data_IF_612994555654
#
_entry.id   IF_612994555654
#
_cell.length_a   1.000
_cell.length_b   1.000
_cell.length_c   1.000
_cell.angle_alpha   90.00
_cell.angle_beta   90.00
_cell.angle_gamma   90.00
#
_symmetry.space_group_name_H-M   'P 1'
#
loop_
_entity.id
_entity.type
_entity.pdbx_description
1 polymer ?
#
# COMPACT_ATOMS: atom_id res chain seq x y z
N UNK A 1 1.74 6.60 -48.46
CA UNK A 1 1.48 4.78 -48.70
C UNK A 1 1.72 4.13 -47.38
N UNK A 2 1.02 3.67 -46.69
CA UNK A 2 1.39 2.79 -45.96
C UNK A 2 2.15 3.19 -44.49
N UNK A 3 1.84 3.36 -43.69
CA UNK A 3 0.96 2.63 -42.57
C UNK A 3 2.57 2.46 -41.01
N UNK A 4 2.62 2.44 -40.05
CA UNK A 4 1.70 1.61 -39.14
C UNK A 4 1.25 2.72 -37.60
N UNK A 5 0.12 2.26 -37.03
CA UNK A 5 0.27 2.56 -35.76
C UNK A 5 -0.20 0.78 -35.30
N UNK A 6 0.94 1.16 -33.77
CA UNK A 6 0.66 0.42 -32.79
C UNK A 6 0.64 0.67 -31.40
N UNK A 7 -0.13 1.97 -30.76
CA UNK A 7 -0.93 0.37 -29.59
C UNK A 7 -0.30 -0.19 -29.49
N UNK A 8 0.88 -0.23 -28.28
CA UNK A 8 2.32 -0.97 -27.91
C UNK A 8 1.96 -0.63 -26.23
N UNK A 9 1.08 -0.86 -25.98
CA UNK A 9 0.03 -1.70 -24.93
C UNK A 9 1.36 -2.05 -23.69
N UNK A 10 1.43 -1.84 -23.06
CA UNK A 10 1.66 -2.19 -21.61
C UNK A 10 3.27 -2.95 -21.67
N UNK A 11 3.78 -2.28 -21.98
CA UNK A 11 5.57 -2.56 -21.23
C UNK A 11 5.56 -3.15 -19.58
N UNK A 12 4.85 -4.73 -19.08
CA UNK A 12 4.30 -4.62 -17.95
C UNK A 12 5.73 -5.66 -17.32
N UNK A 13 6.92 -4.33 -17.05
CA UNK A 13 7.91 -4.36 -16.25
C UNK A 13 8.49 -3.95 -16.10
N UNK A 14 8.53 -3.72 -14.39
CA UNK A 14 9.77 -3.41 -13.93
C UNK A 14 10.03 -2.15 -13.41
N UNK A 15 9.35 -1.02 -13.36
CA UNK A 15 8.98 -0.12 -12.24
C UNK A 15 8.45 -0.74 -10.87
N UNK A 16 8.75 -1.80 -10.09
CA UNK A 16 8.32 -1.38 -8.99
C UNK A 16 8.34 0.25 -8.32
N UNK A 17 7.67 1.05 -9.05
CA UNK A 17 7.50 1.83 -8.42
C UNK A 17 6.95 2.08 -6.79
N UNK A 18 8.24 1.89 -5.90
CA UNK A 18 7.69 2.09 -4.44
C UNK A 18 7.68 3.66 -4.37
N UNK A 19 6.54 4.40 -4.38
CA UNK A 19 5.83 6.11 -4.63
C UNK A 19 4.95 5.79 -3.72
N UNK A 20 5.68 6.23 -2.20
CA UNK A 20 5.05 6.47 -1.34
C UNK A 20 4.57 8.07 -1.68
N UNK A 21 3.61 8.41 -1.67
CA UNK A 21 2.12 9.33 -1.97
C UNK A 21 1.26 9.18 -0.61
N UNK A 22 1.01 10.76 -0.50
CA UNK A 22 0.41 11.00 0.42
C UNK A 22 -0.83 11.19 -0.27
N UNK A 23 -2.27 10.25 0.02
CA UNK A 23 -3.43 9.87 -0.03
C UNK A 23 -4.36 10.04 0.74
N UNK A 24 -5.48 10.57 0.23
CA UNK A 24 -6.94 10.31 1.50
C UNK A 24 -7.08 9.06 1.57
N UNK A 25 -7.75 8.40 2.40
CA UNK A 25 -8.55 7.17 2.82
C UNK A 25 -9.49 7.12 1.44
N UNK A 26 -10.07 7.90 1.12
CA UNK A 26 -11.48 7.75 0.37
C UNK A 26 -10.83 7.11 -1.09
N UNK A 27 -9.38 7.38 -1.51
CA UNK A 27 -8.78 6.87 -2.85
C UNK A 27 -8.84 5.06 -2.51
N UNK A 28 -8.89 4.58 -1.21
CA UNK A 28 -7.97 3.38 -1.17
C UNK A 28 -9.33 2.65 -0.90
N UNK A 29 -10.43 3.21 -0.82
CA UNK A 29 -11.70 2.21 -0.37
C UNK A 29 -11.54 0.89 -0.98
N UNK A 30 -11.72 1.19 -2.46
CA UNK A 30 -11.74 0.29 -3.61
C UNK A 30 -10.31 -0.85 -3.32
N UNK A 31 -9.53 -0.50 -2.82
CA UNK A 31 -8.40 -1.54 -2.43
C UNK A 31 -8.69 -1.93 -1.22
N UNK A 32 -9.37 -1.18 -0.40
CA UNK A 32 -9.82 -1.85 1.12
C UNK A 32 -10.97 -2.72 0.75
N UNK A 33 -11.92 -3.03 -0.19
CA UNK A 33 -12.85 -3.13 -0.13
C UNK A 33 -12.54 -4.64 -1.16
N UNK A 34 -11.10 -4.72 -1.58
CA UNK A 34 -10.74 -6.04 -2.21
C UNK A 34 -10.00 -6.91 -1.22
N UNK A 35 -9.72 -6.39 0.09
CA UNK A 35 -8.61 -7.00 0.84
C UNK A 35 -7.42 -6.52 0.63
N UNK A 36 -6.78 -5.85 0.00
CA UNK A 36 -5.45 -5.99 -0.93
C UNK A 36 -4.63 -4.28 0.41
N UNK A 37 -5.42 -4.09 1.22
CA UNK A 37 -4.62 -2.66 2.41
C UNK A 37 -4.47 -3.83 3.56
N UNK A 38 -3.21 -3.03 3.37
CA UNK A 38 -2.25 -3.27 4.81
C UNK A 38 -2.08 -2.18 5.22
N UNK A 39 -2.50 -1.99 6.62
CA UNK A 39 -1.48 -0.67 7.60
C UNK A 39 -0.25 -1.36 7.71
N UNK A 40 0.66 -0.53 8.00
CA UNK A 40 1.98 -0.12 8.61
C UNK A 40 1.98 0.70 10.07
N UNK A 41 2.65 0.03 10.82
CA UNK A 41 2.78 0.90 11.86
C UNK A 41 4.24 1.99 11.77
N UNK A 42 3.57 3.16 12.44
CA UNK A 42 4.13 4.11 11.52
C UNK A 42 5.90 4.37 12.76
N UNK A 43 6.60 3.40 13.74
CA UNK A 43 7.72 3.17 13.85
C UNK A 43 8.44 2.60 12.32
N UNK A 44 7.69 2.12 11.50
CA UNK A 44 7.93 1.23 10.67
C UNK A 44 8.29 1.86 9.23
N UNK A 45 9.63 1.88 8.22
CA UNK A 45 9.93 2.09 7.43
C UNK A 45 8.89 1.84 5.80
N UNK A 46 7.87 2.49 5.72
CA UNK A 46 7.28 1.62 4.25
C UNK A 46 7.45 1.20 3.57
N UNK A 47 8.55 1.85 2.69
CA UNK A 47 9.63 1.30 2.07
C UNK A 47 10.67 -0.11 2.04
N UNK A 48 11.02 0.00 2.96
CA UNK A 48 11.49 -1.83 3.65
C UNK A 48 10.08 -2.81 3.64
N UNK A 49 8.83 -2.30 4.35
CA UNK A 49 7.92 -2.92 4.23
C UNK A 49 7.43 -3.48 3.20
N UNK A 50 7.50 -2.41 1.76
CA UNK A 50 6.79 -2.86 1.01
C UNK A 50 7.95 -3.58 -0.17
N UNK A 51 9.34 -3.66 0.31
CA UNK A 51 10.14 -4.36 -0.29
C UNK A 51 10.83 -5.85 -0.07
N UNK A 52 10.19 -5.77 1.66
CA UNK A 52 9.76 -7.48 2.25
C UNK A 52 8.79 -8.13 1.33
N UNK A 53 7.43 -7.18 1.16
CA UNK A 53 6.10 -8.21 0.27
C UNK A 53 6.64 -7.79 -0.92
N UNK A 54 7.26 -7.59 -1.46
CA UNK A 54 7.92 -7.45 -3.13
C UNK A 54 9.03 -8.90 -3.22
N UNK A 55 9.70 -8.82 -2.29
CA UNK A 55 10.67 -10.35 -2.32
C UNK A 55 9.92 -11.42 -2.02
N UNK A 56 8.75 -11.59 -1.48
CA UNK A 56 8.25 -12.56 -1.33
C UNK A 56 8.50 -12.88 0.24
N UNK A 57 9.01 -12.05 1.44
CA UNK A 57 9.96 -12.10 2.76
C UNK A 57 8.91 -12.43 3.27
N UNK A 58 8.05 -13.76 3.46
CA UNK A 58 7.12 -14.39 4.11
C UNK A 58 7.56 -14.45 5.68
N UNK A 59 8.74 -14.70 5.88
CA UNK A 59 9.63 -14.77 7.60
C UNK A 59 9.10 -13.60 8.02
N UNK A 60 9.94 -12.43 7.64
CA UNK A 60 9.64 -11.38 8.18
C UNK A 60 8.51 -10.63 7.97
N UNK A 61 7.15 -10.68 7.23
CA UNK A 61 6.24 -10.17 7.10
C UNK A 61 5.38 -10.97 8.28
N UNK A 62 5.33 -12.25 8.86
CA UNK A 62 4.98 -13.01 9.82
C UNK A 62 5.44 -12.32 11.30
N UNK A 63 6.80 -12.08 11.04
CA UNK A 63 7.60 -11.59 12.76
C UNK A 63 6.56 -10.11 12.89
N UNK A 64 6.80 -9.53 11.80
CA UNK A 64 5.99 -8.18 11.82
C UNK A 64 4.29 -8.25 12.18
N UNK A 65 4.03 -9.09 12.13
CA UNK A 65 2.25 -9.50 12.28
C UNK A 65 2.40 -9.78 13.22
N UNK A 66 2.88 -10.81 13.97
CA UNK A 66 3.34 -11.36 15.24
C UNK A 66 4.21 -10.21 16.30
N UNK A 67 4.43 -9.44 15.99
CA UNK A 67 4.81 -8.23 16.66
C UNK A 67 3.31 -6.81 16.30
N UNK A 68 2.88 -7.04 15.62
CA UNK A 68 1.44 -6.24 15.82
C UNK A 68 1.41 -4.84 15.02
N UNK A 69 2.97 -5.03 14.12
CA UNK A 69 3.77 -3.72 13.77
C UNK A 69 3.03 -3.66 11.70
N UNK A 70 2.30 -4.70 11.67
CA UNK A 70 1.89 -5.15 10.17
C UNK A 70 0.42 -6.03 10.55
N UNK A 71 -0.43 -5.12 9.74
CA UNK A 71 -1.92 -5.93 9.98
C UNK A 71 -2.79 -5.29 8.92
N UNK A 72 -3.61 -6.24 8.20
CA UNK A 72 -4.62 -5.79 7.04
C UNK A 72 -5.18 -4.70 7.99
N UNK A 73 -6.03 -3.64 7.44
CA UNK A 73 -6.90 -2.68 7.72
C UNK A 73 -8.01 -3.59 7.95
N UNK A 74 -8.58 -3.29 9.37
CA UNK A 74 -9.85 -3.66 9.97
C UNK A 74 -11.05 -2.36 9.61
N UNK A 75 -12.22 -2.88 9.55
CA UNK A 75 -13.45 -1.89 9.15
C UNK A 75 -13.71 -1.08 9.97
N UNK A 76 -13.58 -1.09 11.42
CA UNK A 76 -13.27 -0.41 12.36
C UNK A 76 -12.02 0.87 12.15
N UNK A 77 -10.53 0.72 11.70
CA UNK A 77 -9.61 1.46 11.34
C UNK A 77 -10.13 2.37 10.02
N UNK A 78 -10.38 1.46 8.88
CA UNK A 78 -11.17 2.41 7.36
C UNK A 78 -12.12 2.83 7.99
N UNK A 79 -13.33 2.79 8.70
CA UNK A 79 -14.48 3.63 9.32
C UNK A 79 -13.93 4.75 9.86
N UNK A 80 -12.80 4.74 10.60
CA UNK A 80 -11.96 5.77 11.31
C UNK A 80 -11.58 6.67 10.72
N UNK A 81 -10.36 6.15 9.36
CA UNK A 81 -9.99 7.32 7.95
C UNK A 81 -10.92 7.42 7.63
N UNK A 82 -11.62 6.94 7.09
CA UNK A 82 -12.79 7.50 6.48
C UNK A 82 -14.07 8.87 6.80
N UNK A 83 -14.55 8.79 8.33
CA UNK A 83 -15.23 9.45 9.39
C UNK A 83 -13.96 11.10 9.38
N UNK A 84 -12.75 10.86 9.60
CA UNK A 84 -11.69 12.12 9.47
C UNK A 84 -10.94 12.35 8.33
N UNK A 85 -11.42 11.93 7.36
CA UNK A 85 -11.15 12.04 6.05
C UNK A 85 -9.12 12.33 6.17
N UNK A 86 -8.70 11.33 7.25
CA UNK A 86 -7.12 10.89 7.17
C UNK A 86 -6.41 10.87 6.35
N UNK A 87 -5.03 12.22 6.26
CA UNK A 87 -4.56 11.88 4.96
C UNK A 87 -3.41 10.74 5.48
N UNK A 88 -3.26 9.68 4.86
CA UNK A 88 -2.42 8.27 4.87
C UNK A 88 -1.01 8.52 3.46
N UNK A 89 -0.58 8.27 4.31
CA UNK A 89 1.02 7.75 3.31
C UNK A 89 0.50 6.31 2.87
N UNK A 90 0.59 6.33 1.54
CA UNK A 90 0.47 5.12 0.88
C UNK A 90 1.70 4.51 -0.02
N UNK A 91 1.36 3.33 -0.34
CA UNK A 91 2.79 2.87 -1.05
C UNK A 91 2.11 1.39 -1.95
N UNK A 92 1.79 1.62 -2.92
CA UNK A 92 1.03 0.28 -4.05
C UNK A 92 2.63 -0.48 -4.06
N UNK A 93 2.50 -1.98 -3.73
CA UNK A 93 3.42 -3.42 -3.88
C UNK A 93 2.62 -4.25 -5.00
N UNK A 94 1.81 -4.42 -5.87
CA UNK A 94 1.11 -5.20 -6.43
C UNK A 94 1.11 -6.35 -6.06
N UNK A 95 0.23 -7.46 -5.44
CA UNK A 95 -1.07 -6.36 -5.92
C UNK A 95 -1.27 -5.40 -5.03
N UNK A 96 -0.56 -5.71 -3.24
CA UNK A 96 -1.03 -5.47 -2.33
C UNK A 96 -0.65 -3.53 -2.18
N UNK A 97 -1.81 -2.29 -1.64
CA UNK A 97 -1.14 -1.17 -1.40
C UNK A 97 -1.16 -0.95 0.69
N UNK A 98 0.25 -0.73 0.94
CA UNK A 98 0.53 -0.47 2.35
C UNK A 98 0.02 1.05 2.36
N UNK A 99 -0.60 0.91 3.39
CA UNK A 99 -0.78 2.34 4.43
C UNK A 99 -0.02 2.65 5.51
N UNK A 100 0.13 4.05 6.04
CA UNK A 100 0.65 4.08 7.49
C UNK A 100 0.13 5.42 7.84
N UNK A 101 -0.03 6.28 9.01
CA UNK A 101 -1.03 6.96 9.38
C UNK A 101 0.14 8.18 9.41
N UNK A 102 -0.10 8.88 8.91
CA UNK A 102 0.75 10.72 9.40
C UNK A 102 1.38 11.35 10.69
N UNK A 103 0.19 10.61 11.64
CA UNK A 103 -0.05 11.20 12.77
C UNK A 103 1.10 10.40 13.85
N UNK A 104 1.80 10.55 13.77
CA UNK A 104 2.90 10.42 14.89
C UNK A 104 2.67 11.24 15.91
N UNK A 105 1.99 11.05 17.16
CA UNK A 105 1.45 11.94 18.12
C UNK A 105 1.98 11.35 19.31
N UNK A 106 3.41 11.77 19.44
CA UNK A 106 4.42 11.92 20.79
C UNK A 106 4.44 10.94 21.96
#
# INVERSE_FOLDING_TARGET
>A
MHSEHPDDTQHLNHKLNLETARIHWHELQTHFARGMVIWVAAELDLVNIAHLIATDNSAAIALLMHEGKLAPVSTAQAQQFWQHNTALWAVVVAPWVLVQSIEIAH
#
